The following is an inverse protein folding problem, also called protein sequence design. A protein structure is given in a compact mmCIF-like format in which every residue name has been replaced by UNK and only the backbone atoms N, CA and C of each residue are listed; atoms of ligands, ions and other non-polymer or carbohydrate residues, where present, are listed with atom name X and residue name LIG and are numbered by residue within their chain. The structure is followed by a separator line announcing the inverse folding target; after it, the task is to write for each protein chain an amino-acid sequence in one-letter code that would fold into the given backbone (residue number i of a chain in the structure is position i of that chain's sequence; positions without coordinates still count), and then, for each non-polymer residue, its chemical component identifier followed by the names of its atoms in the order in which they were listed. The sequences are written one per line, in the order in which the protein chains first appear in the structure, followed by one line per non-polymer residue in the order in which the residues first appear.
data_IF_523885682134
#
_entry.id   IF_523885682134
#
_cell.length_a   1.000
_cell.length_b   1.000
_cell.length_c   1.000
_cell.angle_alpha   90.00
_cell.angle_beta   90.00
_cell.angle_gamma   90.00
#
_symmetry.space_group_name_H-M   'P 1'
#
loop_
_entity.id
_entity.type
_entity.pdbx_description
1 polymer ?
#
# COMPACT_ATOMS: atom_id res chain seq x y z
N UNK A 1 -10.74 20.47 8.85
CA UNK A 1 -9.94 19.70 10.27
C UNK A 1 -9.04 19.02 9.89
N UNK A 2 -8.03 18.87 9.69
CA UNK A 2 -6.87 18.03 9.19
C UNK A 2 -5.82 17.43 10.75
N UNK A 3 -5.70 16.19 10.32
CA UNK A 3 -4.68 16.05 11.30
C UNK A 3 -3.20 15.44 10.88
N UNK A 4 -2.21 15.39 11.70
CA UNK A 4 -0.63 15.23 11.75
C UNK A 4 -0.10 14.71 12.38
N UNK A 5 0.05 13.21 11.87
CA UNK A 5 0.79 12.40 12.85
C UNK A 5 2.76 12.56 11.95
N UNK A 6 3.32 12.00 13.15
CA UNK A 6 4.75 11.96 12.92
C UNK A 6 5.33 11.23 13.35
N UNK A 7 6.31 10.39 12.30
CA UNK A 7 6.92 9.10 12.30
C UNK A 7 8.64 9.35 12.71
N UNK A 8 9.28 8.73 13.94
CA UNK A 8 10.83 8.43 13.18
C UNK A 8 11.54 7.14 12.79
N UNK A 9 11.63 7.29 11.75
CA UNK A 9 11.97 6.24 11.11
C UNK A 9 13.46 5.28 11.68
N UNK A 10 12.61 4.10 11.90
CA UNK A 10 13.61 3.16 13.18
C UNK A 10 14.60 1.56 12.38
N UNK A 11 15.06 0.87 12.73
CA UNK A 11 16.29 0.75 12.38
C UNK A 11 15.43 -0.78 11.95
N UNK A 12 14.05 -1.32 12.42
CA UNK A 12 13.39 -2.49 12.20
C UNK A 12 12.43 -2.24 10.99
N UNK A 13 12.84 -0.99 10.19
CA UNK A 13 11.31 -0.65 9.62
C UNK A 13 12.11 -0.85 8.23
N UNK A 14 13.54 -1.14 8.28
CA UNK A 14 14.56 -0.98 6.77
C UNK A 14 14.21 -2.33 5.92
N UNK A 15 14.59 -1.92 4.44
CA UNK A 15 14.80 -3.08 4.00
C UNK A 15 16.23 -2.68 3.16
N UNK A 16 17.38 -2.95 3.67
CA UNK A 16 18.59 -2.23 2.94
C UNK A 16 18.65 -1.16 3.77
N UNK A 17 19.22 0.38 2.85
CA UNK A 17 19.46 1.30 3.56
C UNK A 17 18.14 2.13 3.81
N UNK A 18 17.20 1.67 3.10
CA UNK A 18 15.65 2.39 2.93
C UNK A 18 14.58 1.64 3.59
N UNK A 19 13.60 2.77 4.02
CA UNK A 19 12.31 1.68 4.61
C UNK A 19 11.65 0.85 3.97
N UNK A 20 10.72 -0.10 4.22
CA UNK A 20 10.57 -1.53 3.21
C UNK A 20 9.09 -0.05 2.79
N UNK A 21 8.40 -1.02 1.21
CA UNK A 21 7.32 -0.22 0.79
C UNK A 21 6.35 -0.61 1.68
N UNK A 22 6.05 -1.66 1.97
CA UNK A 22 5.07 -1.96 3.23
C UNK A 22 4.65 -0.95 3.95
N UNK A 23 5.68 0.19 4.57
CA UNK A 23 5.62 1.10 5.69
C UNK A 23 4.35 1.96 5.40
N UNK A 24 4.47 2.41 3.71
CA UNK A 24 3.64 3.42 3.36
C UNK A 24 2.01 3.00 3.97
N UNK A 25 1.90 1.87 3.76
CA UNK A 25 0.76 1.09 4.34
C UNK A 25 0.33 1.20 5.58
N UNK A 26 1.14 0.61 5.93
CA UNK A 26 1.27 1.26 7.66
C UNK A 26 0.89 2.57 8.15
N UNK A 27 1.69 3.64 7.76
CA UNK A 27 1.36 4.89 8.20
C UNK A 27 0.27 5.17 7.48
N UNK A 28 -0.20 5.38 6.55
CA UNK A 28 -1.50 5.23 6.23
C UNK A 28 -2.44 5.04 7.28
N UNK A 29 -2.76 3.71 7.64
CA UNK A 29 -3.49 2.56 8.75
C UNK A 29 -3.65 3.61 10.01
N UNK A 30 -2.36 4.10 10.43
CA UNK A 30 -1.83 4.50 11.46
C UNK A 30 -2.75 5.92 11.39
N UNK A 31 -2.61 6.63 10.41
CA UNK A 31 -2.83 8.18 10.40
C UNK A 31 -4.41 7.87 10.03
N UNK A 32 -5.13 6.97 9.82
CA UNK A 32 -6.66 6.26 9.59
C UNK A 32 -6.97 6.79 11.27
N UNK A 33 -6.34 5.91 12.01
CA UNK A 33 -6.76 5.72 13.10
C UNK A 33 -7.04 7.18 13.90
N UNK A 34 -6.19 8.01 13.57
CA UNK A 34 -5.65 9.36 14.51
C UNK A 34 -6.61 10.57 14.12
N UNK A 35 -7.17 10.14 12.44
CA UNK A 35 -8.18 11.13 12.24
C UNK A 35 -9.38 10.80 12.71
N UNK A 36 -9.81 9.63 12.75
CA UNK A 36 -11.00 8.30 13.15
C UNK A 36 -11.28 9.37 14.99
N UNK A 37 -10.76 9.18 15.69
CA UNK A 37 -10.40 9.02 16.71
C UNK A 37 -10.71 10.76 16.93
N UNK A 38 -9.98 11.78 16.34
CA UNK A 38 -10.12 13.12 16.61
C UNK A 38 -11.37 13.45 15.68
N UNK A 39 -11.76 12.79 15.38
CA UNK A 39 -14.04 13.26 14.76
C UNK A 39 -14.99 12.30 15.78
N UNK A 40 -14.51 11.65 16.73
CA UNK A 40 -14.73 11.15 17.88
C UNK A 40 -15.59 9.48 17.35
N UNK A 41 -14.91 8.63 16.48
CA UNK A 41 -15.42 7.78 16.07
C UNK A 41 -13.75 6.59 16.26
N UNK A 42 -13.88 6.22 17.23
CA UNK A 42 -12.46 5.34 17.48
C UNK A 42 -12.37 3.99 17.36
N UNK A 43 -10.85 3.46 16.77
CA UNK A 43 -11.00 2.33 16.37
C UNK A 43 -11.61 0.88 17.58
N UNK A 44 -11.52 1.35 18.71
CA UNK A 44 -11.39 0.42 20.07
C UNK A 44 -12.84 0.62 20.17
N UNK A 45 -13.63 1.58 19.93
CA UNK A 45 -15.33 1.50 20.26
C UNK A 45 -15.93 0.39 19.21
N UNK A 46 -15.03 0.61 17.67
CA UNK A 46 -15.92 0.19 16.56
C UNK A 46 -15.85 -2.02 16.69
N UNK A 47 -14.24 -1.97 17.34
CA UNK A 47 -14.04 -3.67 17.80
C UNK A 47 -14.44 -3.89 18.86
N UNK A 48 -14.80 -2.94 20.13
CA UNK A 48 -15.59 -3.57 21.59
C UNK A 48 -17.19 -3.70 20.81
N UNK A 49 -17.77 -3.10 19.55
CA UNK A 49 -18.34 -3.35 19.11
C UNK A 49 -18.75 -4.68 18.45
N UNK A 50 -17.90 -5.38 18.22
CA UNK A 50 -17.42 -6.54 16.99
C UNK A 50 -17.54 -6.38 15.68
N UNK A 51 -16.80 -5.04 15.31
CA UNK A 51 -16.65 -4.63 13.82
C UNK A 51 -15.69 -4.55 13.81
N UNK A 52 -15.54 -3.97 12.30
CA UNK A 52 -14.05 -4.26 11.74
C UNK A 52 -13.80 -2.58 11.04
N UNK A 53 -12.73 -1.45 12.17
CA UNK A 53 -12.69 -0.31 11.80
C UNK A 53 -12.55 0.07 10.69
N UNK A 54 -12.82 1.00 9.72
CA UNK A 54 -11.88 1.65 8.28
C UNK A 54 -11.18 1.07 8.18
N UNK A 55 -12.46 -0.64 7.66
CA UNK A 55 -11.39 -1.32 6.34
C UNK A 55 -10.95 -0.52 4.60
N UNK A 56 -10.29 -0.36 4.77
CA UNK A 56 -9.62 0.02 3.57
C UNK A 56 -10.30 -0.93 1.92
N UNK A 57 -11.38 -0.34 1.38
CA UNK A 57 -11.72 -0.92 -0.12
C UNK A 57 -11.28 -0.61 -1.47
N UNK A 58 -10.78 0.76 -1.03
CA UNK A 58 -9.43 1.39 -2.42
C UNK A 58 -8.42 2.08 -1.84
N UNK A 59 -7.39 1.75 -1.74
CA UNK A 59 -5.87 2.03 -1.41
C UNK A 59 -4.92 2.77 -2.87
N UNK A 60 -4.83 3.57 -2.67
CA UNK A 60 -3.96 4.92 -3.90
C UNK A 60 -2.96 5.35 -3.76
N UNK A 61 -1.48 5.15 -3.75
CA UNK A 61 -0.31 5.52 -3.77
C UNK A 61 0.92 6.01 -4.73
N UNK A 62 1.44 7.17 -4.45
CA UNK A 62 2.45 7.72 -4.99
C UNK A 62 3.72 7.77 -4.49
N UNK A 63 4.67 7.19 -4.76
CA UNK A 63 5.70 7.85 -3.97
C UNK A 63 6.72 8.32 -4.74
N UNK A 64 7.01 9.31 -4.01
CA UNK A 64 8.49 10.63 -5.07
C UNK A 64 10.00 10.17 -4.87
N UNK A 65 9.76 9.59 -3.08
CA UNK A 65 10.83 9.67 -2.62
C UNK A 65 11.33 8.49 -1.34
N UNK A 66 11.54 7.52 -0.91
CA UNK A 66 12.29 7.06 0.14
C UNK A 66 12.70 7.19 1.33
N UNK A 67 12.38 7.51 2.36
CA UNK A 67 12.88 7.74 3.91
C UNK A 67 13.88 6.75 4.34
N UNK A 68 15.05 7.27 4.98
CA UNK A 68 16.55 6.16 5.45
C UNK A 68 15.91 6.34 6.77
N UNK A 69 16.97 5.45 7.17
CA UNK A 69 17.26 5.04 9.03
C UNK A 69 17.37 6.77 9.55
N UNK A 70 16.89 7.09 10.13
CA UNK A 70 16.28 8.66 11.12
C UNK A 70 15.60 9.60 10.90
N UNK A 71 15.10 9.57 9.39
CA UNK A 71 14.42 10.45 8.80
C UNK A 71 12.81 10.66 9.46
N UNK A 72 12.23 11.66 9.81
CA UNK A 72 11.44 11.90 10.46
C UNK A 72 10.31 11.61 9.20
N UNK A 73 9.46 11.19 9.36
CA UNK A 73 8.10 10.83 8.22
C UNK A 73 6.93 11.84 9.00
N UNK A 74 6.10 12.71 8.36
CA UNK A 74 4.82 13.63 9.03
C UNK A 74 4.00 13.54 8.09
N UNK A 75 2.64 12.98 8.38
CA UNK A 75 1.71 12.09 7.51
C UNK A 75 0.61 13.59 8.06
N UNK A 76 0.21 14.15 7.11
CA UNK A 76 -0.79 15.08 7.37
C UNK A 76 -2.01 14.17 6.50
N UNK A 77 -3.25 14.26 7.40
CA UNK A 77 -4.65 13.54 6.62
C UNK A 77 -5.98 14.46 6.70
N UNK A 78 -6.30 14.27 5.30
CA UNK A 78 -7.13 15.14 5.09
C UNK A 78 -8.55 14.46 4.68
N UNK A 79 -10.04 14.69 4.62
CA UNK A 79 -11.08 13.76 4.07
C UNK A 79 -11.93 14.80 3.35
N UNK A 80 -11.47 14.08 2.37
CA UNK A 80 -11.60 14.14 0.46
C UNK A 80 -13.36 13.80 0.00
N UNK A 81 -13.57 12.98 1.11
CA UNK A 81 -15.23 12.30 0.37
C UNK A 81 -15.84 11.65 1.52
N UNK A 82 -16.85 11.34 1.86
CA UNK A 82 -17.71 11.11 3.06
C UNK A 82 -19.13 10.48 2.47
N UNK A 83 -19.57 9.41 2.61
CA UNK A 83 -20.63 8.80 2.47
C UNK A 83 -21.37 8.08 3.93
N UNK A 84 -22.46 7.36 3.59
CA UNK A 84 -22.84 7.08 4.80
C UNK A 84 -22.39 6.18 5.64
N UNK A 85 -21.21 5.09 5.32
CA UNK A 85 -20.71 4.43 6.03
C UNK A 85 -18.87 4.10 5.53
N UNK A 86 -19.07 5.30 4.83
CA UNK A 86 -17.43 5.39 3.81
C UNK A 86 -16.69 7.08 4.18
N UNK A 87 -15.55 6.34 4.01
CA UNK A 87 -15.09 8.21 4.52
C UNK A 87 -13.79 7.77 3.29
N UNK A 88 -13.41 8.83 2.32
CA UNK A 88 -12.07 8.90 1.36
C UNK A 88 -11.27 9.93 2.33
N UNK A 89 -10.28 9.11 2.62
CA UNK A 89 -8.73 10.12 3.06
C UNK A 89 -7.72 10.47 2.52
N UNK A 90 -6.94 11.59 2.28
CA UNK A 90 -5.93 12.07 1.50
C UNK A 90 -5.04 12.17 2.63
N UNK A 91 -3.99 11.49 2.22
CA UNK A 91 -2.27 11.44 3.33
C UNK A 91 -1.31 11.77 2.16
N UNK A 92 -0.64 12.58 2.96
CA UNK A 92 0.39 13.67 2.33
C UNK A 92 1.49 13.43 3.10
N UNK A 93 2.81 12.88 2.74
CA UNK A 93 3.62 12.48 3.44
C UNK A 93 5.13 13.03 3.59
N UNK A 94 5.40 13.83 4.46
CA UNK A 94 6.42 14.24 4.06
C UNK A 94 7.66 14.34 4.84
N UNK A 95 9.32 14.41 4.60
CA UNK A 95 10.73 14.52 5.79
C UNK A 95 10.16 15.53 6.58
N UNK A 96 11.70 15.66 7.18
CA UNK A 96 11.75 16.66 8.74
C UNK A 96 11.87 18.02 7.90
N UNK A 97 12.46 17.80 6.42
CA UNK A 97 12.60 19.13 5.40
C UNK A 97 11.19 19.91 4.93
N UNK A 98 10.28 19.14 4.79
CA UNK A 98 9.11 19.54 4.31
C UNK A 98 8.99 19.01 2.65
N UNK A 99 9.91 17.75 2.81
CA UNK A 99 9.99 17.54 1.16
C UNK A 99 9.25 16.35 1.28
N UNK A 100 8.08 16.15 -0.17
CA UNK A 100 7.88 15.30 -0.20
C UNK A 100 7.89 13.76 -0.24
N UNK A 101 7.71 12.59 0.19
CA UNK A 101 7.58 11.09 0.43
C UNK A 101 6.89 10.49 -0.38
N UNK A 102 5.64 10.82 0.08
CA UNK A 102 4.60 10.06 -0.84
C UNK A 102 3.16 10.88 -0.69
N UNK A 103 2.38 10.58 -1.59
CA UNK A 103 0.84 11.10 -1.66
C UNK A 103 -0.13 9.82 -1.91
N UNK A 104 -0.86 9.93 -0.81
CA UNK A 104 -2.33 8.66 -0.78
C UNK A 104 -3.89 8.76 -0.86
N UNK A 105 -4.38 8.36 -1.33
CA UNK A 105 -5.98 8.26 -1.28
C UNK A 105 -6.13 6.63 -0.89
N UNK A 106 -7.25 6.58 0.22
CA UNK A 106 -7.78 5.68 0.70
C UNK A 106 -9.27 5.78 0.77
N UNK A 107 -10.00 4.99 0.47
CA UNK A 107 -11.71 4.85 0.76
C UNK A 107 -11.52 3.55 1.92
N UNK A 108 -12.23 4.36 2.82
CA UNK A 108 -12.52 2.98 4.16
C UNK A 108 -14.07 2.77 4.14
N UNK A 109 -14.27 1.95 4.79
CA UNK A 109 -15.64 1.65 5.43
C UNK A 109 -15.72 1.09 6.78
N UNK A 110 -16.64 1.27 7.51
CA UNK A 110 -16.88 0.51 8.35
C UNK A 110 -17.62 -0.42 8.43
N UNK A 111 -17.57 -1.97 8.97
CA UNK A 111 -18.16 -2.92 8.78
C UNK A 111 -18.51 -3.84 10.20
N UNK A 112 -19.83 -3.89 10.07
CA UNK A 112 -20.58 -4.45 11.31
C UNK A 112 -20.26 -5.94 11.51
N UNK A 113 -20.24 -6.47 12.75
CA UNK A 113 -20.54 -7.78 13.30
C UNK A 113 -20.92 -8.90 12.09
N UNK A 114 -22.13 -8.38 11.12
CA UNK A 114 -23.25 -9.16 10.09
C UNK A 114 -22.22 -9.28 8.76
N UNK A 115 -21.29 -8.26 9.07
CA UNK A 115 -20.44 -8.30 7.38
C UNK A 115 -20.87 -7.25 6.61
N UNK A 116 -21.87 -6.62 7.13
CA UNK A 116 -22.76 -5.73 6.29
C UNK A 116 -21.56 -4.14 6.84
N UNK A 117 -22.30 -2.93 5.70
CA UNK A 117 -21.32 -2.06 6.13
C UNK A 117 -22.25 -1.30 7.26
N UNK A 118 -20.86 -0.85 7.97
CA UNK A 118 -21.89 0.21 9.12
C UNK A 118 -21.84 1.61 8.94
N UNK A 119 -23.26 1.87 9.28
CA UNK A 119 -23.49 3.58 9.15
C UNK A 119 -22.39 4.37 9.78
N UNK A 120 -21.39 5.19 9.24
CA UNK A 120 -21.11 6.30 10.31
C UNK A 120 -22.09 6.76 11.23
N UNK A 121 -21.57 7.16 12.59
CA UNK A 121 -22.63 7.88 13.47
C UNK A 121 -22.30 9.51 12.84
N UNK A 122 -24.11 9.86 13.09
CA UNK A 122 -24.28 11.26 12.74
C UNK A 122 -23.16 12.21 13.04
N UNK A 123 -23.53 12.41 13.93
CA UNK A 123 -22.22 13.16 14.51
C UNK A 123 -20.83 13.39 13.65
N UNK A 124 -20.15 11.85 13.77
CA UNK A 124 -18.74 11.72 12.84
C UNK A 124 -18.83 12.23 11.57
N UNK A 125 -20.14 11.54 11.26
CA UNK A 125 -19.80 12.05 9.39
C UNK A 125 -20.19 13.61 9.62
N UNK A 126 -20.99 14.00 10.19
CA UNK A 126 -21.01 15.68 10.22
C UNK A 126 -19.71 16.84 10.60
N UNK A 127 -19.00 16.00 11.29
CA UNK A 127 -17.48 16.39 11.39
C UNK A 127 -16.57 16.06 9.98
N UNK A 128 -16.96 15.14 9.30
CA UNK A 128 -16.06 15.05 8.11
C UNK A 128 -16.68 15.62 6.76
N UNK A 129 -18.04 15.73 7.32
CA UNK A 129 -18.53 16.62 6.22
C UNK A 129 -17.79 18.39 6.35
N UNK A 130 -17.96 18.82 7.51
CA UNK A 130 -17.46 19.87 8.08
C UNK A 130 -16.19 20.23 7.45
N UNK A 131 -14.94 19.18 7.53
CA UNK A 131 -13.77 19.22 7.14
C UNK A 131 -13.55 18.81 5.60
N UNK A 132 -13.89 18.19 4.84
CA UNK A 132 -13.97 17.84 3.32
C UNK A 132 -12.76 19.18 2.51
N UNK A 133 -11.90 19.00 2.18
CA UNK A 133 -11.30 19.44 0.86
C UNK A 133 -11.59 19.23 -0.18
N UNK A 134 -11.85 20.34 -1.12
CA UNK A 134 -12.49 20.63 -2.72
C UNK A 134 -11.50 20.15 -3.18
N UNK A 135 -9.79 19.76 -3.23
CA UNK A 135 -8.81 19.41 -3.95
C UNK A 135 -8.36 18.21 -3.62
N UNK A 136 -8.27 16.84 -4.24
CA UNK A 136 -7.36 16.40 -3.69
C UNK A 136 -5.96 15.84 -5.23
N UNK A 137 -5.16 14.99 -4.75
CA UNK A 137 -3.84 14.96 -5.68
C UNK A 137 -4.49 13.95 -6.26
N UNK A 138 -4.11 13.41 -7.72
CA UNK A 138 -4.25 12.28 -8.30
C UNK A 138 -2.98 11.44 -8.04
N UNK A 139 -2.90 10.52 -7.58
CA UNK A 139 -2.02 9.48 -7.35
C UNK A 139 -2.60 7.88 -7.81
N UNK A 140 -1.33 7.00 -7.63
CA UNK A 140 -1.56 6.14 -8.09
C UNK A 140 -1.10 5.59 -9.28
N UNK A 141 -0.65 4.25 -10.47
CA UNK A 141 -0.38 4.60 -11.28
C UNK A 141 -1.10 5.06 -12.91
N UNK A 142 -0.24 5.73 -13.40
CA UNK A 142 -0.48 6.58 -14.49
C UNK A 142 -0.40 5.90 -16.19
N UNK A 143 0.47 5.09 -16.19
CA UNK A 143 0.93 4.17 -17.58
C UNK A 143 -0.16 3.59 -17.81
N UNK A 144 -0.18 3.66 -19.14
CA UNK A 144 -0.85 2.87 -19.93
C UNK A 144 -0.40 0.68 -19.67
N UNK A 145 -1.02 -0.22 -20.10
CA UNK A 145 -1.01 -1.34 -20.45
C UNK A 145 -0.21 -1.36 -21.46
N UNK A 146 0.50 -2.18 -22.06
CA UNK A 146 1.42 -2.22 -23.61
C UNK A 146 0.85 -3.56 -24.02
N UNK A 147 0.84 -3.94 -25.00
CA UNK A 147 0.11 -5.57 -25.68
C UNK A 147 1.45 -6.33 -26.36
N UNK A 148 2.04 -5.92 -25.09
CA UNK A 148 3.90 -6.84 -25.26
C UNK A 148 3.62 -8.66 -24.68
N UNK A 149 4.29 -9.04 -25.17
CA UNK A 149 4.84 -10.65 -24.45
C UNK A 149 5.35 -10.65 -23.57
N UNK A 150 4.95 -10.61 -22.12
CA UNK A 150 5.18 -10.34 -20.69
C UNK A 150 4.34 -11.74 -19.77
N UNK A 151 5.91 -11.63 -19.10
CA UNK A 151 6.04 -12.64 -18.28
C UNK A 151 4.83 -12.70 -17.09
N UNK A 152 4.08 -13.87 -17.04
CA UNK A 152 2.82 -14.07 -15.71
C UNK A 152 3.84 -14.83 -14.14
N UNK A 153 3.46 -14.47 -13.05
CA UNK A 153 3.90 -15.67 -12.29
C UNK A 153 3.31 -15.57 -11.44
N UNK A 154 3.17 -16.62 -10.20
CA UNK A 154 2.48 -16.71 -9.04
C UNK A 154 3.34 -17.02 -7.75
N UNK A 155 2.44 -16.72 -6.63
CA UNK A 155 3.25 -17.39 -5.39
C UNK A 155 2.04 -17.58 -4.35
N UNK A 156 2.19 -18.85 -3.50
CA UNK A 156 1.87 -19.02 -2.77
C UNK A 156 1.68 -18.50 -1.06
N UNK A 157 1.44 -18.37 -0.66
CA UNK A 157 1.72 -18.21 1.20
C UNK A 157 0.44 -19.06 2.27
N UNK A 158 1.07 -19.08 3.36
CA UNK A 158 0.44 -19.16 4.67
C UNK A 158 0.11 -18.15 5.09
N UNK A 159 -1.31 -17.90 5.40
CA UNK A 159 -1.54 -16.28 6.11
C UNK A 159 -1.37 -17.15 7.78
N UNK A 160 -0.60 -16.82 8.84
CA UNK A 160 0.09 -17.37 10.13
C UNK A 160 -0.24 -15.83 11.04
N UNK A 161 0.04 -16.53 12.10
CA UNK A 161 -0.21 -15.37 13.08
C UNK A 161 0.88 -14.06 12.93
N UNK A 162 1.98 -14.32 12.40
CA UNK A 162 2.56 -12.88 12.23
C UNK A 162 2.08 -11.77 11.18
N UNK A 163 1.42 -12.56 10.63
CA UNK A 163 0.68 -11.87 9.63
C UNK A 163 -0.56 -11.28 9.46
N UNK A 164 -1.12 -11.08 11.06
CA UNK A 164 -2.89 -11.36 11.15
C UNK A 164 -2.37 -9.67 12.29
N UNK A 165 -3.83 -8.85 12.25
CA UNK A 165 -3.69 -8.20 12.95
C UNK A 165 -5.54 -8.43 14.06
N UNK A 166 -5.31 -7.26 15.22
CA UNK A 166 -6.68 -8.05 16.01
C UNK A 166 -7.64 -8.12 15.67
N UNK A 167 -8.38 -7.86 14.61
CA UNK A 167 -9.48 -8.66 13.88
C UNK A 167 -9.32 -10.23 13.30
N UNK A 168 -8.17 -10.83 13.42
CA UNK A 168 -7.68 -11.92 12.92
C UNK A 168 -7.61 -11.72 10.96
N UNK A 169 -7.91 -10.91 10.92
CA UNK A 169 -7.46 -10.60 9.29
C UNK A 169 -6.42 -10.43 9.02
N UNK A 170 -5.48 -10.39 7.83
CA UNK A 170 -4.41 -10.27 6.90
C UNK A 170 -3.97 -8.85 7.39
N UNK A 171 -2.92 -8.54 8.27
CA UNK A 171 -2.94 -6.99 8.54
C UNK A 171 -2.34 -6.27 7.00
N UNK A 172 -2.89 -5.01 6.79
CA UNK A 172 -2.80 -4.11 5.91
C UNK A 172 -1.11 -4.11 5.22
N UNK A 173 -0.49 -4.10 5.74
CA UNK A 173 0.87 -3.78 5.54
C UNK A 173 1.89 -5.19 4.87
N UNK A 174 0.83 -6.27 5.17
CA UNK A 174 1.54 -7.57 5.03
C UNK A 174 1.57 -7.77 3.22
N UNK A 175 0.04 -7.06 2.24
CA UNK A 175 -0.11 -7.42 1.56
C UNK A 175 0.83 -7.12 0.26
N UNK A 176 1.10 -5.96 0.48
CA UNK A 176 2.97 -5.68 -0.28
C UNK A 176 3.71 -6.33 -0.21
N UNK A 177 4.44 -6.71 1.24
CA UNK A 177 5.37 -7.67 1.45
C UNK A 177 5.36 -9.15 0.87
N UNK A 178 3.72 -9.43 0.75
CA UNK A 178 3.63 -10.80 0.30
C UNK A 178 3.92 -10.40 -1.94
N UNK A 179 3.41 -9.72 -1.62
CA UNK A 179 3.80 -9.18 -3.39
C UNK A 179 5.05 -8.87 -3.59
N UNK A 180 6.03 -8.33 -3.01
CA UNK A 180 7.47 -7.99 -3.29
C UNK A 180 8.22 -9.36 -3.18
N UNK A 181 8.08 -10.44 -2.21
CA UNK A 181 8.40 -11.76 -2.14
C UNK A 181 8.07 -12.47 -3.11
N UNK A 182 6.60 -12.39 -3.97
CA UNK A 182 6.24 -12.74 -5.19
C UNK A 182 7.27 -12.74 -6.71
N UNK A 183 7.67 -11.27 -6.43
CA UNK A 183 8.17 -10.92 -7.37
C UNK A 183 9.79 -11.27 -7.13
N UNK A 184 10.55 -11.46 -6.12
CA UNK A 184 11.39 -11.79 -5.80
C UNK A 184 12.09 -13.27 -6.33
N UNK A 185 10.72 -14.29 -5.76
CA UNK A 185 10.89 -15.75 -6.54
C UNK A 185 10.56 -15.98 -7.75
N UNK A 186 10.01 -14.80 -8.31
CA UNK A 186 9.89 -14.99 -10.42
C UNK A 186 11.67 -14.61 -10.73
N UNK A 187 12.12 -13.25 -10.08
CA UNK A 187 13.33 -12.85 -10.34
C UNK A 187 14.63 -14.15 -10.12
N UNK A 188 14.51 -14.74 -8.85
CA UNK A 188 15.15 -15.83 -8.46
C UNK A 188 15.41 -16.96 -9.51
N UNK A 189 14.22 -17.33 -10.29
CA UNK A 189 13.66 -17.84 -11.28
C UNK A 189 14.10 -17.73 -12.49
N UNK A 190 14.92 -16.69 -12.91
CA UNK A 190 15.61 -16.11 -14.10
C UNK A 190 16.76 -16.29 -13.69
N UNK A 191 17.45 -17.39 -12.62
CA UNK A 191 18.56 -17.67 -12.31
C UNK A 191 19.69 -16.10 -11.89
N UNK A 192 19.08 -15.48 -11.18
CA UNK A 192 19.63 -13.94 -10.77
C UNK A 192 18.85 -13.63 -9.70
N UNK A 193 19.11 -12.59 -8.88
CA UNK A 193 18.42 -11.88 -7.57
C UNK A 193 18.95 -10.64 -7.37
N UNK A 194 18.37 -9.69 -6.75
CA UNK A 194 18.39 -8.93 -6.25
C UNK A 194 19.28 -7.95 -5.86
N UNK A 195 20.27 -9.12 -5.00
CA UNK A 195 21.64 -8.65 -4.90
C UNK A 195 22.34 -8.06 -5.75
N UNK A 196 22.10 -8.85 -6.88
CA UNK A 196 23.39 -9.03 -7.95
C UNK A 196 23.05 -7.83 -8.84
N UNK A 197 21.98 -7.17 -8.81
CA UNK A 197 21.55 -6.21 -9.46
C UNK A 197 22.18 -5.15 -8.73
N UNK A 198 21.82 -4.92 -7.69
CA UNK A 198 22.04 -3.68 -6.63
C UNK A 198 22.79 -2.62 -6.32
N UNK A 199 24.35 -3.06 -7.20
CA UNK A 199 25.27 -2.39 -7.09
C UNK A 199 25.67 -1.03 -6.42
N UNK A 200 24.31 0.24 -6.88
CA UNK A 200 24.61 1.25 -6.61
C UNK A 200 22.84 1.82 -6.71
N UNK A 201 21.89 0.73 -6.35
CA UNK A 201 20.61 1.34 -6.52
C UNK A 201 19.83 0.03 -5.52
N UNK A 202 18.53 0.23 -5.58
CA UNK A 202 17.25 -0.37 -4.95
C UNK A 202 16.45 -1.04 -5.85
N UNK A 203 16.77 -1.76 -6.24
CA UNK A 203 15.35 -1.88 -7.51
C UNK A 203 14.24 -2.63 -7.46
N UNK A 204 13.04 -2.26 -7.69
CA UNK A 204 12.23 -3.22 -7.96
C UNK A 204 11.31 -2.71 -6.62
N UNK A 205 11.19 -1.06 -5.93
CA UNK A 205 10.81 -0.98 -4.85
C UNK A 205 8.60 -0.72 -5.49
N UNK A 206 8.51 -0.68 -4.33
CA UNK A 206 7.12 -0.48 -4.94
C UNK A 206 7.23 1.27 -4.69
N UNK A 207 6.74 2.00 -6.25
CA UNK A 207 6.42 3.18 -6.29
C UNK A 207 5.26 3.87 -6.19
N UNK A 208 4.62 2.90 -7.00
CA UNK A 208 2.66 3.57 -7.63
C UNK A 208 2.15 2.99 -7.20
N UNK A 209 0.46 2.92 -6.61
CA UNK A 209 0.30 1.42 -7.26
C UNK A 209 -1.44 2.13 -6.53
N UNK A 210 -2.74 1.34 -7.19
CA UNK A 210 -3.93 1.30 -6.43
C UNK A 210 -4.70 -0.35 -6.77
N UNK A 211 -5.04 -0.39 -5.64
CA UNK A 211 -5.15 -1.81 -5.49
C UNK A 211 -7.17 -1.43 -5.11
N UNK A 212 -7.83 -2.78 -5.43
CA UNK A 212 -9.36 -2.59 -4.23
C UNK A 212 -9.55 -3.90 -3.76
N UNK A 213 -9.88 -3.47 -2.34
CA UNK A 213 -10.00 -4.66 -1.67
C UNK A 213 -11.56 -5.38 -1.70
N UNK A 214 -11.63 -6.48 -2.13
CA UNK A 214 -13.06 -7.27 -1.99
C UNK A 214 -13.39 -8.10 -0.99
N UNK A 215 -12.40 -8.81 -0.68
CA UNK A 215 -12.74 -9.57 0.53
C UNK A 215 -11.39 -9.62 1.47
N UNK A 216 -11.37 -9.70 3.05
CA UNK A 216 -10.37 -9.98 3.63
C UNK A 216 -10.02 -11.76 3.77
N UNK A 217 -8.79 -10.93 3.83
CA UNK A 217 -7.78 -12.45 4.16
C UNK A 217 -7.91 -12.93 5.14
N UNK A 218 -8.33 -13.97 6.13
CA UNK A 218 -8.74 -14.69 7.19
C UNK A 218 -6.93 -15.00 7.58
N UNK A 219 -6.84 -15.79 9.14
CA UNK A 219 -6.07 -16.44 9.58
C UNK A 219 -6.28 -17.72 8.75
N UNK A 220 -4.92 -18.95 9.14
CA UNK A 220 -4.84 -20.07 8.63
C UNK A 220 -5.36 -20.31 7.10
N UNK A 221 -5.53 -19.04 6.10
CA UNK A 221 -5.80 -19.42 5.06
C UNK A 221 -4.68 -19.46 4.21
N UNK A 222 -4.52 -20.00 3.04
CA UNK A 222 -3.55 -19.36 1.67
C UNK A 222 -4.10 -18.57 0.93
N UNK A 223 -3.08 -17.90 0.78
CA UNK A 223 -2.97 -16.57 -0.07
C UNK A 223 -2.14 -16.58 -1.62
N UNK A 224 -2.68 -16.77 -2.66
CA UNK A 224 -2.21 -17.25 -3.54
C UNK A 224 -1.72 -15.60 -4.38
N UNK A 225 -0.80 -15.25 -4.54
CA UNK A 225 -0.77 -13.96 -5.40
C UNK A 225 -0.31 -14.19 -7.05
N UNK A 226 -1.60 -14.03 -8.06
CA UNK A 226 -1.20 -13.90 -9.67
C UNK A 226 -0.96 -12.64 -10.35
N UNK A 227 0.30 -12.89 -10.49
CA UNK A 227 1.03 -11.73 -11.21
C UNK A 227 1.45 -11.38 -12.43
N UNK A 228 0.52 -10.57 -13.70
CA UNK A 228 0.92 -10.05 -14.84
C UNK A 228 1.66 -9.08 -15.37
N UNK A 229 2.81 -9.41 -15.75
CA UNK A 229 3.73 -8.01 -16.37
C UNK A 229 2.66 -7.45 -17.27
N UNK A 230 2.62 -6.04 -17.49
CA UNK A 230 1.90 -5.46 -18.03
C UNK A 230 2.72 -4.02 -18.81
N UNK A 231 4.09 -3.75 -18.53
CA UNK A 231 4.67 -3.23 -19.05
C UNK A 231 5.93 -2.78 -18.31
N UNK A 232 7.20 -2.42 -19.30
CA UNK A 232 8.29 -2.62 -18.73
C UNK A 232 9.17 -1.50 -19.40
N UNK A 233 9.26 -0.29 -18.76
CA UNK A 233 9.66 1.09 -19.57
C UNK A 233 11.49 1.45 -18.86
N UNK A 234 11.71 3.24 -18.87
CA UNK A 234 13.20 2.77 -18.49
C UNK A 234 12.97 3.31 -16.83
N UNK A 235 11.80 4.06 -16.70
CA UNK A 235 11.69 4.10 -15.29
C UNK A 235 10.81 3.38 -14.19
N UNK A 236 10.23 2.31 -14.68
CA UNK A 236 8.96 1.56 -14.32
C UNK A 236 8.55 -0.01 -14.58
N UNK A 237 8.46 -0.71 -13.64
CA UNK A 237 8.08 -2.35 -14.64
C UNK A 237 6.47 -2.24 -13.76
N UNK A 238 5.18 -2.55 -14.27
CA UNK A 238 3.99 -2.38 -13.82
C UNK A 238 3.83 -3.56 -14.10
N UNK A 239 2.87 -4.04 -12.95
CA UNK A 239 2.71 -5.36 -12.60
C UNK A 239 1.19 -5.05 -12.62
N UNK A 240 -0.13 -5.97 -12.87
CA UNK A 240 -1.67 -6.38 -12.68
C UNK A 240 -1.43 -7.32 -11.52
N UNK A 241 -2.04 -7.55 -10.42
CA UNK A 241 -1.93 -8.49 -9.57
C UNK A 241 -3.31 -8.63 -8.94
N UNK A 242 -3.80 -10.31 -8.66
CA UNK A 242 -4.45 -10.95 -8.20
C UNK A 242 -4.56 -11.08 -6.91
N UNK A 243 -4.58 -11.30 -5.90
CA UNK A 243 -4.75 -12.01 -5.00
C UNK A 243 -5.98 -12.76 -4.21
N UNK A 244 -5.61 -14.22 -4.19
CA UNK A 244 -6.72 -15.15 -3.66
C UNK A 244 -6.27 -15.41 -2.71
N UNK A 245 -7.66 -15.62 -1.81
CA UNK A 245 -7.84 -16.27 -0.58
C UNK A 245 -8.64 -17.38 -0.32
N UNK A 246 -8.16 -18.99 -0.52
CA UNK A 246 -8.57 -20.22 -0.83
C UNK A 246 -9.38 -20.05 -2.33
N UNK A 247 -9.06 -20.11 -2.91
CA UNK A 247 -8.86 -19.90 -4.44
C UNK A 247 -10.27 -18.26 -4.83
N UNK A 248 -10.48 -17.82 -3.44
CA UNK A 248 -11.55 -16.55 -4.29
C UNK A 248 -10.92 -15.48 -4.21
N UNK A 249 -10.97 -14.06 -5.43
CA UNK A 249 -10.21 -13.13 -5.09
C UNK A 249 -10.51 -12.48 -4.00
N UNK A 250 -9.61 -11.77 -3.07
CA UNK A 250 -9.49 -10.72 -2.01
C UNK A 250 -9.30 -9.44 -2.42
N UNK A 251 -8.19 -9.19 -3.22
CA UNK A 251 -7.78 -8.15 -3.73
C UNK A 251 -7.04 -8.08 -4.85
N UNK A 252 -7.21 -6.96 -6.18
CA UNK A 252 -7.30 -6.78 -7.38
C UNK A 252 -6.80 -5.16 -7.49
N UNK A 253 -5.62 -4.93 -8.25
CA UNK A 253 -4.94 -3.97 -8.61
C UNK A 253 -3.57 -4.03 -9.47
N UNK A 254 -3.21 -2.57 -9.40
CA UNK A 254 -1.98 -2.16 -10.44
C UNK A 254 -1.08 -1.94 -9.74
N UNK A 255 0.27 -2.30 -9.46
CA UNK A 255 1.05 -1.63 -9.07
C UNK A 255 2.49 -0.87 -9.92
N UNK A 256 2.93 -0.15 -9.92
CA UNK A 256 4.93 0.43 -10.79
C UNK A 256 5.46 0.31 -9.21
N UNK A 257 6.61 -0.91 -9.92
CA UNK A 257 7.54 -0.83 -8.86
C UNK A 257 8.85 0.18 -9.74
N UNK A 258 9.87 0.82 -9.08
CA UNK A 258 10.61 1.73 -9.93
C UNK A 258 12.16 1.38 -9.12
N UNK A 259 13.48 1.92 -9.64
CA UNK A 259 14.63 1.95 -8.76
C UNK A 259 15.17 3.22 -8.42
N UNK A 260 15.41 2.99 -7.03
CA UNK A 260 16.08 3.83 -6.32
C UNK A 260 17.47 3.63 -5.36
N UNK A 261 18.08 5.70 -5.55
CA UNK A 261 19.02 5.55 -5.01
C UNK A 261 19.33 4.94 -3.51
N UNK A 262 20.54 5.00 -3.16
CA UNK A 262 20.85 4.96 -1.51
C UNK A 262 20.36 6.40 -0.74
N UNK A 263 20.26 7.51 -1.60
CA UNK A 263 19.47 8.56 -0.83
C UNK A 263 17.85 8.16 -0.86
N UNK A 264 17.35 7.34 -2.22
CA UNK A 264 15.58 7.18 -1.38
C UNK A 264 15.36 7.70 -3.02
N UNK A 265 16.27 8.94 -3.97
CA UNK A 265 15.67 9.26 -4.90
C UNK A 265 15.31 8.17 -6.10
N UNK A 266 14.41 8.25 -7.16
CA UNK A 266 13.96 7.57 -8.23
C UNK A 266 15.38 7.52 -8.91
N UNK A 267 15.38 6.59 -9.82
CA UNK A 267 16.58 6.35 -10.44
C UNK A 267 16.14 5.45 -11.64
N UNK A 268 16.28 5.97 -12.64
CA UNK A 268 16.26 4.87 -14.09
C UNK A 268 16.54 3.66 -13.88
N UNK A 269 15.66 1.89 -14.33
CA UNK A 269 16.59 0.89 -14.43
C UNK A 269 17.59 0.85 -15.33
N UNK A 270 18.63 0.11 -15.33
CA UNK A 270 20.02 -0.56 -15.96
C UNK A 270 19.20 -1.39 -17.20
N UNK A 271 19.97 -1.52 -18.38
CA UNK A 271 19.48 -2.52 -19.01
C UNK A 271 19.49 -3.72 -18.85
N UNK A 272 20.11 -4.43 -17.82
CA UNK A 272 19.68 -5.68 -17.34
C UNK A 272 18.37 -5.94 -16.44
N UNK A 273 17.68 -4.90 -15.74
CA UNK A 273 16.95 -5.20 -14.98
C UNK A 273 15.68 -5.44 -15.66
N UNK A 274 15.64 -4.30 -17.24
CA UNK A 274 14.57 -4.74 -18.03
C UNK A 274 14.35 -5.83 -19.08
N UNK A 275 15.43 -6.58 -18.88
CA UNK A 275 16.04 -7.82 -20.09
C UNK A 275 15.47 -8.66 -19.19
N UNK A 276 15.12 -8.71 -17.86
CA UNK A 276 14.87 -9.47 -16.97
C UNK A 276 13.21 -10.01 -17.01
N UNK A 277 12.41 -9.30 -17.92
CA UNK A 277 11.00 -9.09 -18.15
C UNK A 277 10.87 -8.96 -19.91
N UNK A 278 11.55 -8.93 -20.81
CA UNK A 278 11.59 -9.04 -22.35
C UNK A 278 12.36 -10.13 -22.51
N UNK A 279 11.91 -10.98 -23.64
CA UNK A 279 12.04 -11.98 -23.94
C UNK A 279 13.33 -11.49 -25.20
N UNK A 280 14.29 -10.62 -24.91
CA UNK A 280 15.24 -10.06 -25.99
C UNK A 280 16.98 -10.93 -25.53
#
# INVERSE_FOLDING_TARGET
MRTIDTHDVRFGELAGPLVHGARFFDWELISTQVITEAFGHAFEDIVDAGGIPYAPVVAATTVYRYPRFRDTVTVETTPISVGESSVELCYEMADGDGDRLATARLTHVTIAPDGGADPLPEETRNRFQEALEDTAPEVGPRGADDDGDWPSFSASFDVRGPHIEGSELAYFEEYPRFADVALERFIESAETNLETMSEDCKPFRLRDWRWEFVSPVQYESTLTIESDVRCVTEDTLRIKHQFKSDGRVSIEGVSEYGSFDESGNPISFTPQMRALFSDE
#
